data_IF_155850985072
#
_entry.id   IF_155850985072
#
_cell.length_a   1.000
_cell.length_b   1.000
_cell.length_c   1.000
_cell.angle_alpha   90.00
_cell.angle_beta   90.00
_cell.angle_gamma   90.00
#
_symmetry.space_group_name_H-M   'P 1'
#
loop_
_entity.id
_entity.type
_entity.pdbx_description
1 polymer ?
#
# COMPACT_ATOMS: atom_id res chain seq x y z
N UNK A 1 51.11 6.79 -29.55
CA UNK A 1 49.65 6.78 -30.48
C UNK A 1 48.34 6.55 -29.75
N UNK A 2 47.26 7.45 -29.55
CA UNK A 2 46.13 7.26 -28.60
C UNK A 2 45.38 6.57 -29.75
N UNK A 3 44.54 5.93 -29.54
CA UNK A 3 43.63 4.93 -30.56
C UNK A 3 42.12 5.50 -29.89
N UNK A 4 41.93 6.15 -30.91
CA UNK A 4 40.06 6.81 -31.18
C UNK A 4 39.25 5.38 -31.16
N UNK A 5 38.48 5.32 -30.90
CA UNK A 5 37.09 4.65 -30.94
C UNK A 5 36.20 5.39 -30.71
N UNK A 6 34.99 4.85 -31.88
CA UNK A 6 33.77 5.61 -32.43
C UNK A 6 32.93 5.77 -31.26
N UNK A 7 31.99 7.09 -31.66
CA UNK A 7 30.93 7.09 -31.82
C UNK A 7 29.52 6.36 -31.35
N UNK A 8 29.07 6.98 -30.47
CA UNK A 8 27.33 6.26 -31.02
C UNK A 8 26.52 7.62 -30.75
N UNK A 9 25.82 7.83 -31.86
CA UNK A 9 24.94 8.66 -32.10
C UNK A 9 23.61 8.08 -31.95
N UNK A 10 22.51 9.46 -31.22
CA UNK A 10 21.27 9.65 -31.50
C UNK A 10 20.16 8.40 -30.99
N UNK A 11 19.86 9.01 -29.81
CA UNK A 11 18.40 8.44 -29.37
C UNK A 11 17.65 9.74 -29.25
N UNK A 12 16.76 10.52 -30.34
CA UNK A 12 15.78 12.10 -29.80
C UNK A 12 14.28 11.21 -29.98
N UNK A 13 14.21 11.29 -28.34
CA UNK A 13 12.65 10.78 -28.25
C UNK A 13 11.86 11.85 -28.43
N UNK A 14 11.22 11.90 -30.05
CA UNK A 14 10.33 12.99 -30.42
C UNK A 14 9.17 12.36 -29.95
N UNK A 15 8.13 12.55 -29.05
CA UNK A 15 6.93 12.77 -28.64
C UNK A 15 5.89 13.38 -29.71
N UNK A 16 5.57 12.80 -30.39
CA UNK A 16 4.78 13.01 -31.84
C UNK A 16 3.20 13.73 -30.67
N UNK A 17 2.99 15.08 -31.45
CA UNK A 17 1.67 15.48 -30.81
C UNK A 17 0.54 14.96 -31.66
N UNK A 18 -0.43 14.49 -30.92
CA UNK A 18 -1.65 14.15 -30.88
C UNK A 18 -2.69 14.74 -31.61
N UNK A 19 -3.31 15.08 -32.69
CA UNK A 19 -4.00 15.48 -33.12
C UNK A 19 -5.43 14.59 -33.60
N UNK A 20 -6.63 14.70 -33.05
CA UNK A 20 -7.51 13.76 -33.00
C UNK A 20 -8.80 14.33 -32.53
N UNK A 21 -9.54 14.55 -33.44
CA UNK A 21 -10.99 14.48 -33.85
C UNK A 21 -12.14 14.84 -33.34
N UNK A 22 -12.82 16.34 -33.37
CA UNK A 22 -14.10 15.60 -34.68
C UNK A 22 -14.27 14.99 -34.24
N UNK A 23 -15.76 15.20 -32.80
CA UNK A 23 -16.87 14.78 -33.18
C UNK A 23 -18.09 15.19 -33.29
N UNK A 24 -18.61 15.18 -34.09
CA UNK A 24 -19.89 15.71 -34.95
C UNK A 24 -20.87 15.10 -33.72
N UNK A 25 -21.94 16.27 -33.28
CA UNK A 25 -23.35 16.64 -32.71
C UNK A 25 -24.23 17.43 -33.49
N UNK A 26 -25.03 16.45 -34.28
CA UNK A 26 -26.34 17.04 -35.08
C UNK A 26 -26.85 17.73 -33.80
N UNK A 27 -27.33 18.85 -34.31
CA UNK A 27 -28.35 19.82 -33.71
C UNK A 27 -29.07 20.22 -35.27
N UNK A 28 -30.41 19.22 -34.97
CA UNK A 28 -31.60 19.37 -35.67
C UNK A 28 -31.96 20.98 -36.28
N UNK A 29 -31.99 21.40 -37.12
CA UNK A 29 -32.27 22.36 -38.20
C UNK A 29 -34.10 22.33 -38.35
N UNK A 30 -35.05 23.05 -37.39
CA UNK A 30 -36.49 22.54 -37.74
C UNK A 30 -36.77 24.20 -38.38
N UNK A 31 -36.85 24.05 -39.73
CA UNK A 31 -37.59 25.02 -40.42
C UNK A 31 -39.09 25.22 -39.97
N UNK A 32 -38.90 26.88 -39.64
CA UNK A 32 -40.52 27.39 -39.56
C UNK A 32 -40.94 27.86 -40.88
N UNK A 33 -41.50 27.26 -41.43
CA UNK A 33 -42.21 28.02 -42.92
C UNK A 33 -42.61 29.46 -42.34
N UNK A 34 -41.90 31.15 -43.14
CA UNK A 34 -42.86 31.91 -43.11
C UNK A 34 -44.03 31.90 -44.21
N UNK A 35 -45.16 32.43 -43.65
CA UNK A 35 -46.54 32.31 -44.59
C UNK A 35 -46.33 33.76 -44.75
N UNK A 36 -45.98 34.10 -45.89
CA UNK A 36 -46.94 35.55 -46.30
C UNK A 36 -47.77 35.56 -46.97
N UNK A 37 -48.67 36.56 -46.66
CA UNK A 37 -50.25 37.22 -47.03
C UNK A 37 -49.91 38.40 -48.30
N UNK A 38 -49.77 38.06 -48.87
CA UNK A 38 -50.18 39.67 -49.81
C UNK A 38 -51.23 39.76 -50.07
N UNK A 39 -52.15 40.81 -50.06
CA UNK A 39 -53.14 41.71 -50.07
C UNK A 39 -53.07 42.21 -51.55
N UNK A 40 -53.68 41.37 -52.29
CA UNK A 40 -54.34 42.24 -53.26
C UNK A 40 -55.65 42.30 -53.83
N UNK A 41 -55.95 44.11 -53.71
CA UNK A 41 -57.07 44.47 -54.53
C UNK A 41 -58.52 44.56 -54.94
N UNK A 42 -59.64 45.02 -54.62
CA UNK A 42 -60.85 44.98 -55.11
C UNK A 42 -61.14 46.25 -54.41
N UNK A 43 -61.62 46.97 -55.38
CA UNK A 43 -63.02 48.21 -54.27
C UNK A 43 -64.11 47.32 -54.84
N UNK A 44 -64.80 47.86 -54.34
CA UNK A 44 -66.20 47.66 -55.06
C UNK A 44 -67.21 48.74 -53.88
N UNK A 45 -67.74 49.79 -55.13
CA UNK A 45 -69.05 50.78 -54.01
C UNK A 45 -70.49 50.72 -53.41
N UNK A 46 -71.18 51.04 -53.01
CA UNK A 46 -72.00 50.45 -52.39
C UNK A 46 -72.74 51.11 -51.17
N UNK A 47 -73.20 52.46 -51.12
CA UNK A 47 -74.15 53.27 -50.31
C UNK A 47 -75.24 52.00 -49.53
N UNK A 48 -75.90 52.49 -48.33
CA UNK A 48 -76.66 52.37 -48.12
C UNK A 48 -76.55 52.29 -46.36
N UNK A 49 -77.62 53.26 -45.65
CA UNK A 49 -77.73 53.31 -43.92
C UNK A 49 -77.86 52.52 -43.49
N UNK A 50 -77.95 52.02 -41.99
CA UNK A 50 -78.63 52.47 -40.76
C UNK A 50 -78.06 51.81 -39.40
N UNK A 51 -77.90 52.20 -38.63
CA UNK A 51 -77.94 51.41 -37.36
C UNK A 51 -77.32 51.00 -36.68
N UNK A 52 -76.25 50.84 -35.68
CA UNK A 52 -76.00 50.07 -35.03
C UNK A 52 -76.14 48.39 -34.54
N UNK A 53 -75.34 47.51 -34.28
CA UNK A 53 -75.03 47.14 -32.67
C UNK A 53 -73.88 47.35 -32.10
N UNK A 54 -74.11 47.63 -30.90
CA UNK A 54 -73.40 47.80 -29.93
C UNK A 54 -72.45 46.22 -29.87
N UNK A 55 -71.36 45.74 -30.32
CA UNK A 55 -70.71 44.92 -30.24
C UNK A 55 -69.21 44.63 -30.54
N UNK A 56 -68.22 45.68 -29.47
CA UNK A 56 -67.10 45.08 -29.37
C UNK A 56 -66.01 46.03 -28.52
N UNK A 57 -66.84 46.10 -27.07
CA UNK A 57 -66.61 46.65 -25.61
C UNK A 57 -65.42 45.23 -25.00
N UNK A 58 -64.65 44.46 -25.78
CA UNK A 58 -63.77 43.12 -25.12
C UNK A 58 -62.59 42.80 -26.33
N UNK A 59 -61.77 43.75 -26.62
CA UNK A 59 -60.69 43.72 -27.35
C UNK A 59 -60.19 43.46 -26.04
N UNK A 60 -60.06 42.09 -25.79
CA UNK A 60 -58.98 40.78 -24.82
C UNK A 60 -57.65 41.65 -25.40
N UNK A 61 -57.12 42.07 -25.06
CA UNK A 61 -55.55 42.60 -25.13
C UNK A 61 -54.65 41.11 -24.96
N UNK A 62 -54.27 40.81 -25.80
CA UNK A 62 -53.00 39.74 -26.17
C UNK A 62 -52.54 39.37 -24.62
N UNK A 63 -52.81 38.01 -24.66
CA UNK A 63 -52.31 37.25 -22.87
C UNK A 63 -50.52 37.50 -22.86
N UNK A 64 -50.12 38.69 -21.64
CA UNK A 64 -48.98 38.75 -21.89
C UNK A 64 -48.49 37.60 -20.12
N UNK A 65 -49.62 37.11 -19.57
CA UNK A 65 -49.67 36.06 -18.44
C UNK A 65 -49.02 34.33 -19.31
N UNK A 66 -49.27 34.52 -20.14
CA UNK A 66 -48.84 33.04 -20.57
C UNK A 66 -47.04 33.08 -21.20
N UNK A 67 -46.50 34.21 -21.21
CA UNK A 67 -44.92 34.30 -21.72
C UNK A 67 -44.73 34.76 -20.13
N UNK A 68 -45.15 35.50 -19.74
CA UNK A 68 -44.16 35.37 -18.23
C UNK A 68 -44.24 33.96 -17.50
N UNK A 69 -45.04 33.49 -17.50
CA UNK A 69 -44.80 32.14 -17.00
C UNK A 69 -44.65 31.13 -17.59
N UNK A 70 -44.12 31.40 -18.53
CA UNK A 70 -42.84 30.48 -19.78
C UNK A 70 -41.55 31.03 -19.44
N UNK A 71 -41.53 32.22 -19.28
CA UNK A 71 -40.15 33.13 -18.55
C UNK A 71 -39.94 32.72 -17.64
N UNK A 72 -40.64 32.89 -16.12
CA UNK A 72 -40.58 32.31 -15.24
C UNK A 72 -40.15 30.58 -14.80
N UNK A 73 -40.56 30.09 -15.75
CA UNK A 73 -40.60 28.98 -16.07
C UNK A 73 -39.75 28.38 -16.56
N UNK A 74 -38.48 28.97 -17.56
CA UNK A 74 -37.39 29.29 -18.09
C UNK A 74 -36.01 29.20 -16.88
N UNK A 75 -36.90 30.21 -16.11
CA UNK A 75 -35.48 30.96 -14.91
C UNK A 75 -35.43 29.76 -13.98
N UNK A 76 -36.66 28.94 -13.06
CA UNK A 76 -36.63 27.93 -12.32
C UNK A 76 -36.06 26.92 -13.35
N UNK A 77 -35.66 26.72 -14.30
CA UNK A 77 -34.99 25.67 -15.22
C UNK A 77 -33.32 25.86 -15.16
N UNK A 78 -33.11 27.25 -14.82
CA UNK A 78 -31.49 27.28 -15.23
C UNK A 78 -31.16 27.40 -13.68
N UNK A 79 -32.04 27.88 -13.56
CA UNK A 79 -31.69 28.14 -11.35
C UNK A 79 -31.63 26.43 -10.78
N UNK A 80 -32.36 25.43 -11.42
CA UNK A 80 -32.05 24.12 -11.35
C UNK A 80 -31.15 23.72 -11.82
N UNK A 81 -30.99 23.92 -12.78
CA UNK A 81 -29.44 23.60 -13.63
C UNK A 81 -27.83 24.21 -13.06
N UNK A 82 -28.33 25.51 -12.38
CA UNK A 82 -26.95 26.29 -11.97
C UNK A 82 -26.75 25.61 -10.77
N UNK A 83 -27.72 25.05 -10.11
CA UNK A 83 -27.30 24.42 -8.57
C UNK A 83 -27.14 22.94 -8.76
N UNK A 84 -27.92 22.10 -10.09
CA UNK A 84 -26.90 20.86 -10.32
C UNK A 84 -25.37 20.75 -10.57
N UNK A 85 -25.00 21.84 -11.57
CA UNK A 85 -23.98 22.55 -11.97
C UNK A 85 -22.96 22.47 -10.72
N UNK A 86 -23.75 23.75 -9.80
CA UNK A 86 -22.79 23.96 -8.48
C UNK A 86 -22.28 22.60 -7.68
N UNK A 87 -23.72 21.77 -6.97
CA UNK A 87 -23.36 20.47 -6.47
C UNK A 87 -22.22 19.29 -7.10
N UNK A 88 -22.83 19.13 -8.73
CA UNK A 88 -21.20 18.60 -9.36
C UNK A 88 -20.07 19.34 -9.25
N UNK A 89 -19.61 20.61 -9.50
CA UNK A 89 -18.44 20.99 -9.00
C UNK A 89 -17.80 21.06 -7.56
N UNK A 90 -19.03 21.05 -6.92
CA UNK A 90 -18.64 20.38 -5.17
C UNK A 90 -18.21 19.27 -5.44
N UNK A 91 -19.46 18.41 -5.41
CA UNK A 91 -18.90 17.05 -5.64
C UNK A 91 -16.98 16.36 -6.05
N UNK A 92 -17.04 17.49 -7.41
CA UNK A 92 -15.84 16.78 -7.73
C UNK A 92 -14.55 17.09 -7.07
N UNK A 93 -14.77 18.98 -6.77
CA UNK A 93 -13.69 19.33 -5.66
C UNK A 93 -13.58 18.55 -4.44
N UNK A 94 -14.61 18.16 -3.57
CA UNK A 94 -14.31 17.21 -2.04
C UNK A 94 -13.83 16.05 -2.83
N UNK A 95 -13.97 15.46 -4.16
CA UNK A 95 -13.26 13.96 -4.50
C UNK A 95 -11.80 14.32 -4.57
N UNK A 96 -11.76 15.83 -6.05
CA UNK A 96 -10.24 15.65 -5.37
C UNK A 96 -9.27 16.51 -4.63
N UNK A 97 -10.10 16.70 -3.28
CA UNK A 97 -9.41 16.73 -2.00
C UNK A 97 -8.99 15.49 -1.24
N UNK A 98 -10.35 14.99 -1.19
CA UNK A 98 -10.07 13.48 -0.84
C UNK A 98 -9.12 12.35 -1.41
N UNK A 99 -8.90 12.65 -2.97
CA UNK A 99 -8.22 11.93 -3.45
C UNK A 99 -6.30 12.48 -3.83
N UNK A 100 -6.45 13.46 -3.49
CA UNK A 100 -5.09 14.80 -2.80
C UNK A 100 -4.72 14.31 -1.71
N UNK A 101 -5.31 14.03 -0.66
CA UNK A 101 -4.80 13.54 1.08
C UNK A 101 -4.89 12.30 1.04
N UNK A 102 -6.04 10.91 0.19
CA UNK A 102 -5.16 9.72 0.06
C UNK A 102 -3.94 9.69 -0.39
N UNK A 103 -3.62 10.86 -1.67
CA UNK A 103 -2.58 10.14 -2.64
C UNK A 103 -1.16 11.27 -1.60
N UNK A 104 -1.62 11.58 -0.36
CA UNK A 104 -0.24 12.43 0.46
C UNK A 104 -0.03 11.22 1.48
N UNK A 105 -1.19 10.55 1.82
CA UNK A 105 -1.20 9.58 2.90
C UNK A 105 -0.84 8.28 2.44
N UNK A 106 -0.77 8.15 1.19
CA UNK A 106 0.25 6.62 0.68
C UNK A 106 0.83 7.39 0.06
N UNK A 107 2.03 8.74 -0.76
CA UNK A 107 3.07 9.04 -0.42
C UNK A 107 3.61 8.79 0.94
N UNK A 108 2.96 9.51 1.61
CA UNK A 108 3.57 9.10 2.95
C UNK A 108 3.71 8.17 4.03
N UNK A 109 3.20 7.11 3.34
CA UNK A 109 2.98 5.28 3.72
C UNK A 109 4.41 5.13 3.09
N UNK A 110 4.65 5.59 1.41
CA UNK A 110 5.58 4.88 0.68
C UNK A 110 6.97 5.46 1.33
N UNK A 111 6.99 6.41 1.59
CA UNK A 111 8.20 7.27 1.92
C UNK A 111 9.06 7.03 3.27
N UNK A 112 7.83 6.51 4.13
CA UNK A 112 8.12 6.09 5.60
C UNK A 112 9.09 4.72 5.69
N UNK A 113 8.70 3.65 4.39
CA UNK A 113 8.22 2.54 4.49
C UNK A 113 9.67 2.02 3.81
N UNK A 114 10.05 3.27 2.62
CA UNK A 114 11.40 3.27 2.21
C UNK A 114 12.54 3.89 2.97
N UNK A 115 11.84 4.76 3.81
CA UNK A 115 13.21 5.25 4.94
C UNK A 115 13.33 4.12 5.65
N UNK A 116 12.52 2.91 6.23
CA UNK A 116 12.80 1.75 7.15
C UNK A 116 13.42 1.03 6.50
N UNK A 117 13.47 0.73 5.16
CA UNK A 117 14.65 -0.37 4.62
C UNK A 117 15.90 0.33 4.30
N UNK A 118 15.86 1.63 3.95
CA UNK A 118 17.17 1.92 4.06
C UNK A 118 18.04 2.07 5.26
N UNK A 119 17.40 2.17 6.58
CA UNK A 119 17.93 2.23 7.67
C UNK A 119 18.05 1.06 8.00
N UNK A 120 17.40 -0.13 7.75
CA UNK A 120 17.53 -1.20 7.77
C UNK A 120 18.68 -2.09 7.25
N UNK A 121 18.92 -1.50 6.07
CA UNK A 121 20.11 -1.84 4.79
C UNK A 121 21.47 -1.36 5.89
N UNK A 122 21.24 0.21 6.51
CA UNK A 122 22.63 0.63 6.26
C UNK A 122 22.78 -0.38 8.30
N UNK A 123 22.17 -0.42 9.11
CA UNK A 123 22.18 -1.95 10.05
C UNK A 123 22.87 -2.88 9.46
N UNK A 124 22.54 -3.75 8.54
CA UNK A 124 22.74 -5.22 8.14
C UNK A 124 24.59 -5.00 7.43
N UNK A 125 24.10 -3.73 6.56
CA UNK A 125 25.88 -3.42 6.15
C UNK A 125 26.97 -2.85 7.18
N UNK A 126 26.71 -2.36 8.42
CA UNK A 126 27.40 -2.03 8.98
C UNK A 126 27.65 -3.40 9.92
N UNK A 127 26.83 -4.46 9.88
CA UNK A 127 27.14 -5.85 10.54
C UNK A 127 27.97 -6.47 9.81
N UNK A 128 27.60 -6.40 8.40
CA UNK A 128 28.45 -7.07 7.45
C UNK A 128 30.02 -6.25 7.53
N UNK A 129 30.18 -5.37 7.77
CA UNK A 129 31.48 -4.78 8.25
C UNK A 129 31.79 -5.21 9.41
N UNK A 130 31.60 -5.54 10.21
CA UNK A 130 31.99 -6.03 11.96
C UNK A 130 32.21 -7.45 11.20
N UNK A 131 31.51 -7.66 10.46
CA UNK A 131 31.22 -9.69 10.55
C UNK A 131 32.82 -10.00 9.47
N UNK A 132 32.88 -8.54 8.49
CA UNK A 132 34.39 -9.10 7.65
C UNK A 132 35.75 -8.47 8.21
N UNK A 133 35.17 -7.90 9.48
CA UNK A 133 36.48 -7.27 10.14
C UNK A 133 36.92 -8.30 11.47
N UNK A 134 35.70 -9.04 12.36
CA UNK A 134 36.15 -10.36 12.31
C UNK A 134 36.37 -11.52 11.67
N UNK A 135 35.78 -11.80 10.64
CA UNK A 135 36.59 -12.97 10.02
C UNK A 135 37.80 -12.64 9.54
N UNK A 136 38.34 -11.73 8.90
CA UNK A 136 39.56 -11.16 8.96
C UNK A 136 40.61 -11.23 9.89
N UNK A 137 40.29 -10.91 11.29
CA UNK A 137 40.55 -11.51 12.52
C UNK A 137 40.91 -12.42 12.44
N UNK A 138 39.56 -13.23 12.67
CA UNK A 138 39.65 -14.52 12.51
C UNK A 138 40.85 -15.39 11.73
N UNK A 139 40.85 -14.93 10.64
CA UNK A 139 42.13 -15.34 9.52
C UNK A 139 43.55 -15.16 10.27
N UNK A 140 43.45 -14.17 10.86
CA UNK A 140 44.67 -13.73 11.46
C UNK A 140 44.39 -14.09 12.91
N UNK A 141 44.00 -14.71 13.29
CA UNK A 141 43.93 -15.67 14.63
C UNK A 141 44.01 -17.04 14.37
N UNK A 142 43.57 -17.54 13.32
CA UNK A 142 43.14 -18.55 12.80
C UNK A 142 44.75 -19.19 12.08
N UNK A 143 45.32 -19.51 12.94
CA UNK A 143 45.86 -20.46 13.54
C UNK A 143 44.60 -21.13 13.88
N UNK A 144 44.24 -22.38 13.23
CA UNK A 144 42.82 -23.16 14.47
C UNK A 144 43.51 -23.43 15.43
N UNK A 145 43.12 -22.60 16.88
CA UNK A 145 43.31 -22.93 18.03
C UNK A 145 42.45 -24.15 17.97
N UNK A 146 42.81 -25.34 17.92
CA UNK A 146 42.64 -26.41 18.50
C UNK A 146 41.54 -26.88 18.13
N UNK A 147 40.83 -27.93 17.19
CA UNK A 147 41.01 -28.91 18.11
C UNK A 147 40.91 -29.60 19.47
N UNK A 148 40.09 -28.64 20.50
CA UNK A 148 39.94 -29.13 21.63
C UNK A 148 39.36 -30.45 21.52
N UNK A 149 40.44 -30.98 22.29
CA UNK A 149 40.46 -32.87 21.79
C UNK A 149 38.99 -33.30 22.51
N UNK A 150 38.14 -34.10 21.85
CA UNK A 150 36.91 -34.33 22.35
C UNK A 150 37.34 -35.04 24.14
N UNK A 151 38.59 -35.46 24.40
CA UNK A 151 38.23 -35.18 25.68
C UNK A 151 38.07 -33.99 26.89
N UNK A 152 38.94 -32.87 26.31
CA UNK A 152 38.71 -31.93 26.86
C UNK A 152 37.82 -31.26 27.29
N UNK A 153 36.93 -31.23 26.39
CA UNK A 153 34.69 -31.28 26.05
C UNK A 153 34.37 -31.92 27.36
N UNK A 154 34.58 -33.30 27.22
CA UNK A 154 34.62 -34.36 28.26
C UNK A 154 34.70 -34.07 29.48
N UNK A 155 36.32 -33.41 29.95
CA UNK A 155 36.60 -33.04 31.18
C UNK A 155 35.92 -31.48 31.13
N UNK A 156 35.39 -30.80 31.04
CA UNK A 156 34.91 -29.99 30.89
C UNK A 156 32.82 -30.00 31.31
N UNK A 157 32.75 -31.08 30.49
CA UNK A 157 31.79 -31.08 31.11
C UNK A 157 31.17 -31.84 31.89
N UNK A 158 32.32 -32.98 32.39
CA UNK A 158 32.31 -33.61 33.64
C UNK A 158 32.69 -32.26 35.10
N UNK A 159 33.35 -31.87 35.08
CA UNK A 159 33.88 -30.65 36.04
C UNK A 159 32.50 -29.51 36.11
N UNK A 160 31.65 -29.38 35.02
CA UNK A 160 30.39 -28.50 35.62
C UNK A 160 29.35 -29.75 35.63
N UNK A 161 29.08 -30.88 35.72
CA UNK A 161 27.92 -31.54 36.25
C UNK A 161 28.19 -31.93 37.62
N UNK A 162 29.73 -31.96 38.12
CA UNK A 162 30.26 -31.96 39.35
C UNK A 162 30.18 -30.89 39.93
N UNK A 163 29.67 -29.82 39.60
CA UNK A 163 29.56 -28.00 40.29
C UNK A 163 28.58 -27.52 40.45
N UNK A 164 27.79 -28.48 39.37
CA UNK A 164 26.38 -28.21 39.66
C UNK A 164 25.68 -28.39 40.89
N UNK A 165 24.89 -27.64 41.49
CA UNK A 165 24.19 -27.45 42.90
C UNK A 165 23.10 -28.14 42.34
N UNK A 166 22.06 -27.46 41.41
CA UNK A 166 20.83 -27.88 41.46
C UNK A 166 20.60 -29.10 39.74
N UNK A 167 19.42 -29.80 39.98
CA UNK A 167 19.10 -30.90 39.07
C UNK A 167 18.69 -30.18 37.82
N UNK A 168 18.33 -28.79 37.43
CA UNK A 168 18.15 -28.07 36.12
C UNK A 168 19.59 -27.51 36.18
N UNK A 169 20.74 -27.34 36.34
CA UNK A 169 21.92 -27.37 35.89
C UNK A 169 22.85 -28.30 35.78
N UNK A 170 22.12 -29.63 35.97
CA UNK A 170 23.23 -30.42 35.91
C UNK A 170 22.77 -30.85 33.93
N UNK A 171 21.48 -30.78 33.91
CA UNK A 171 20.53 -30.83 32.65
C UNK A 171 20.79 -30.04 31.61
N UNK A 172 21.40 -28.43 31.95
CA UNK A 172 21.91 -27.25 31.11
C UNK A 172 20.40 -27.26 30.78
N UNK A 173 19.48 -26.89 31.59
CA UNK A 173 18.44 -26.61 31.46
C UNK A 173 17.66 -25.36 32.19
N UNK A 174 17.14 -24.40 31.92
CA UNK A 174 16.31 -23.54 33.05
C UNK A 174 15.01 -24.10 33.42
N UNK A 175 15.10 -23.91 35.28
CA UNK A 175 13.43 -24.44 35.63
C UNK A 175 12.14 -23.90 35.26
N UNK A 176 11.73 -25.27 35.08
CA UNK A 176 10.46 -25.27 34.37
C UNK A 176 10.42 -25.61 32.71
N UNK A 177 11.83 -26.07 32.41
CA UNK A 177 11.86 -26.86 30.73
C UNK A 177 10.74 -27.51 30.89
N UNK A 178 10.28 -28.02 29.42
CA UNK A 178 9.20 -29.17 29.36
C UNK A 178 10.08 -30.49 29.77
N UNK A 179 9.42 -31.55 29.59
CA UNK A 179 10.04 -32.80 29.78
C UNK A 179 10.75 -33.26 29.24
N UNK A 180 10.30 -32.85 27.23
CA UNK A 180 10.50 -33.01 25.76
C UNK A 180 12.10 -32.33 25.88
N UNK A 181 12.95 -31.39 26.56
CA UNK A 181 13.98 -31.30 26.58
C UNK A 181 14.56 -31.75 27.34
N UNK A 182 14.31 -32.02 28.72
CA UNK A 182 14.66 -32.81 30.00
C UNK A 182 15.06 -34.15 29.01
N UNK A 183 14.46 -34.72 28.17
CA UNK A 183 14.79 -35.81 27.57
C UNK A 183 16.05 -36.10 26.61
N UNK A 184 15.99 -34.82 25.47
CA UNK A 184 16.75 -34.19 24.51
C UNK A 184 18.23 -34.43 25.22
N UNK A 185 18.28 -33.66 25.90
CA UNK A 185 19.31 -33.10 26.81
C UNK A 185 19.85 -33.85 27.73
N UNK A 186 19.68 -34.98 28.36
CA UNK A 186 20.02 -36.23 28.79
C UNK A 186 20.74 -36.65 27.96
N UNK A 187 19.81 -37.18 26.72
CA UNK A 187 20.21 -37.96 25.68
C UNK A 187 21.70 -37.61 25.05
N UNK A 188 21.89 -36.43 25.24
CA UNK A 188 23.18 -35.68 24.10
C UNK A 188 23.89 -35.61 25.44
N UNK A 189 23.89 -35.31 27.04
CA UNK A 189 25.10 -34.86 28.13
C UNK A 189 25.32 -36.83 27.80
N UNK A 190 24.51 -37.51 27.92
CA UNK A 190 24.54 -39.08 28.59
C UNK A 190 25.81 -39.34 26.94
N UNK A 191 25.56 -39.09 25.89
CA UNK A 191 26.53 -39.94 25.13
C UNK A 191 27.85 -39.45 25.23
N UNK A 192 28.00 -37.71 25.60
CA UNK A 192 28.99 -37.76 25.71
C UNK A 192 29.96 -38.26 27.31
N UNK A 193 29.27 -37.88 28.58
CA UNK A 193 29.54 -38.31 29.62
C UNK A 193 29.11 -39.72 30.07
N UNK A 194 29.51 -40.42 28.94
CA UNK A 194 29.29 -41.96 28.78
C UNK A 194 30.81 -42.69 29.26
N UNK A 195 30.81 -43.71 30.30
CA UNK A 195 31.93 -43.79 31.02
C UNK A 195 32.95 -45.20 29.93
N UNK A 196 32.26 -45.53 29.20
CA UNK A 196 32.88 -46.18 28.06
C UNK A 196 33.72 -45.17 27.33
N UNK A 197 33.28 -43.88 26.72
CA UNK A 197 33.92 -42.63 25.93
C UNK A 197 34.79 -41.87 26.80
N UNK A 198 34.10 -41.66 27.89
CA UNK A 198 34.97 -40.64 28.51
C UNK A 198 36.03 -41.14 29.76
N UNK A 199 37.62 -41.16 29.21
CA UNK A 199 38.70 -41.12 30.13
C UNK A 199 38.64 -40.50 31.12
N UNK A 200 37.79 -39.69 31.15
CA UNK A 200 38.34 -38.21 32.43
C UNK A 200 37.74 -38.97 33.85
N UNK A 201 38.56 -38.38 35.10
CA UNK A 201 38.79 -38.29 36.15
C UNK A 201 36.62 -38.33 36.73
N UNK A 202 36.15 -38.84 37.35
CA UNK A 202 35.04 -38.29 38.14
C UNK A 202 33.97 -38.49 37.17
N UNK A 203 34.08 -39.37 35.57
CA UNK A 203 33.19 -39.16 34.09
C UNK A 203 31.73 -40.24 34.99
N UNK A 204 32.16 -41.53 36.01
CA UNK A 204 31.63 -41.71 36.59
C UNK A 204 30.40 -41.29 37.54
N UNK A 205 30.87 -40.54 38.35
CA UNK A 205 30.19 -40.27 39.31
C UNK A 205 29.18 -38.86 38.89
N UNK A 206 29.68 -37.64 37.93
CA UNK A 206 29.19 -36.90 36.87
C UNK A 206 27.67 -37.69 35.89
N UNK A 207 27.96 -38.70 35.59
CA UNK A 207 26.88 -39.74 35.02
C UNK A 207 26.22 -39.89 35.98
N UNK A 208 26.57 -40.61 37.27
CA UNK A 208 25.25 -40.78 38.48
C UNK A 208 24.45 -39.81 38.84
N UNK A 209 25.19 -38.17 38.71
CA UNK A 209 24.71 -37.12 39.53
C UNK A 209 23.17 -37.02 37.91
N UNK A 210 24.00 -37.01 36.32
CA UNK A 210 23.38 -36.53 35.59
C UNK A 210 21.83 -37.78 35.41
N UNK A 211 21.94 -38.70 35.99
CA UNK A 211 20.88 -40.10 36.11
C UNK A 211 19.65 -39.64 37.14
N UNK A 212 20.16 -39.14 38.58
CA UNK A 212 19.79 -38.99 39.40
C UNK A 212 18.85 -37.52 39.05
N UNK A 213 19.54 -36.56 38.69
CA UNK A 213 18.29 -35.61 37.92
C UNK A 213 17.55 -35.70 37.20
N UNK A 214 17.84 -36.68 35.83
CA UNK A 214 16.91 -36.93 34.76
C UNK A 214 15.54 -37.52 35.76
N UNK A 215 15.86 -38.47 36.78
CA UNK A 215 14.78 -39.59 37.65
C UNK A 215 13.89 -38.27 38.08
N UNK A 216 14.45 -37.24 39.30
CA UNK A 216 14.33 -35.90 39.65
C UNK A 216 12.96 -35.94 38.62
N UNK A 217 13.54 -34.99 37.40
CA UNK A 217 12.46 -34.03 37.14
C UNK A 217 11.83 -35.04 35.32
N UNK A 218 11.49 -36.54 35.45
CA UNK A 218 11.00 -37.08 34.62
C UNK A 218 9.68 -37.71 35.31
N UNK A 219 10.17 -38.10 36.97
CA UNK A 219 9.54 -38.95 37.39
C UNK A 219 8.34 -38.26 38.40
N UNK A 220 8.50 -36.50 38.35
CA UNK A 220 7.45 -36.12 39.41
C UNK A 220 6.30 -35.67 38.58
#
# INVERSE_FOLDING_TARGET
MPGRTWTRSDVETVTTRAHAGEDASTRASTKRQGKTWTREGGDDDGTRAAKTPKLRAEARAFEPATQKAKREALEAKLRAVEREKAALREALERAAREKAEKKEREAAKVAETARRKVAAGNLLSGFRGVRKTVEDREEKLAKPVENVSPEEIERRAVRRVQLAGTDWQVLDLPPGSQKKWIVKNYRDLAKILHPDKCSAPGAKEAFQKLNKAYKALSGG
#
